data_IF_667426485877
#
_entry.id   IF_667426485877
#
_cell.length_a   1.000
_cell.length_b   1.000
_cell.length_c   1.000
_cell.angle_alpha   90.00
_cell.angle_beta   90.00
_cell.angle_gamma   90.00
#
_symmetry.space_group_name_H-M   'P 1'
#
loop_
_entity.id
_entity.type
_entity.pdbx_description
1 polymer ?
#
# COMPACT_ATOMS: atom_id res chain seq x y z
N UNK A 1 11.80 17.84 -10.80
CA UNK A 1 10.43 18.27 -10.19
C UNK A 1 10.48 16.80 -9.77
N UNK A 2 9.97 16.72 -8.74
CA UNK A 2 9.65 15.20 -8.44
C UNK A 2 8.23 14.63 -8.37
N UNK A 3 7.62 14.62 -9.64
CA UNK A 3 6.81 14.36 -9.96
C UNK A 3 6.64 13.84 -11.41
N UNK A 4 5.37 12.78 -11.43
CA UNK A 4 5.51 11.56 -12.65
C UNK A 4 3.71 11.80 -13.11
N UNK A 5 3.39 11.72 -14.85
CA UNK A 5 2.49 11.29 -15.18
C UNK A 5 2.16 9.90 -15.03
N UNK A 6 1.03 9.69 -14.28
CA UNK A 6 1.10 7.79 -13.84
C UNK A 6 0.37 7.00 -14.77
N UNK A 7 -0.52 7.75 -16.01
CA UNK A 7 -1.06 7.44 -16.28
C UNK A 7 -0.35 7.07 -18.14
N UNK A 8 0.31 8.40 -18.07
CA UNK A 8 1.66 8.06 -19.43
C UNK A 8 2.60 7.38 -19.24
N UNK A 9 2.89 6.61 -17.59
CA UNK A 9 3.84 6.15 -17.22
C UNK A 9 3.64 4.50 -17.58
N UNK A 10 2.04 4.23 -17.24
CA UNK A 10 1.60 2.61 -16.62
C UNK A 10 1.44 2.37 -18.24
N UNK A 11 0.99 3.56 -19.09
CA UNK A 11 0.44 3.21 -20.94
C UNK A 11 1.87 3.16 -21.74
N UNK A 12 3.11 3.61 -21.04
CA UNK A 12 4.35 3.04 -21.80
C UNK A 12 4.23 1.47 -21.18
N UNK A 13 4.63 1.15 -20.04
CA UNK A 13 5.06 -0.08 -19.85
C UNK A 13 3.82 -1.20 -20.39
N UNK A 14 2.24 -0.57 -20.76
CA UNK A 14 2.02 -1.77 -21.69
C UNK A 14 2.04 -1.81 -23.19
N UNK A 15 2.64 -0.54 -23.40
CA UNK A 15 2.94 -0.18 -25.05
C UNK A 15 4.45 -1.44 -24.94
N UNK A 16 5.00 -1.32 -24.21
CA UNK A 16 6.43 -2.33 -24.15
C UNK A 16 5.91 -3.89 -24.53
N UNK A 17 4.82 -4.32 -23.12
CA UNK A 17 4.41 -5.40 -23.43
C UNK A 17 3.50 -5.78 -24.87
N UNK A 18 2.69 -5.09 -25.07
CA UNK A 18 2.42 -5.29 -26.49
C UNK A 18 3.46 -5.54 -27.65
N UNK A 19 4.12 -4.06 -27.54
CA UNK A 19 5.42 -4.38 -28.45
C UNK A 19 6.27 -5.88 -28.42
N UNK A 20 6.27 -6.43 -27.61
CA UNK A 20 7.25 -8.11 -27.20
C UNK A 20 6.89 -8.82 -28.57
N UNK A 21 5.09 -8.80 -28.88
CA UNK A 21 4.50 -9.80 -29.78
C UNK A 21 5.70 -9.43 -31.41
N UNK A 22 6.00 -7.82 -31.38
CA UNK A 22 6.32 -7.18 -32.34
C UNK A 22 8.13 -7.66 -32.73
N UNK A 23 8.61 -7.12 -31.89
CA UNK A 23 9.97 -7.18 -31.89
C UNK A 23 10.88 -8.83 -31.29
N UNK A 24 11.74 -9.37 -32.10
CA UNK A 24 12.48 -10.18 -31.82
C UNK A 24 13.26 -9.95 -30.66
N UNK A 25 13.58 -8.55 -30.27
CA UNK A 25 14.24 -8.26 -29.53
C UNK A 25 13.97 -7.66 -28.66
N UNK A 26 13.99 -7.23 -27.35
CA UNK A 26 13.68 -6.24 -26.38
C UNK A 26 14.95 -4.85 -26.80
N UNK A 27 15.89 -5.33 -26.71
CA UNK A 27 16.81 -4.02 -27.32
C UNK A 27 16.52 -3.36 -28.07
N UNK A 28 15.66 -3.79 -29.42
CA UNK A 28 15.18 -3.25 -30.61
C UNK A 28 13.81 -2.44 -30.27
N UNK A 29 13.05 -3.07 -29.40
CA UNK A 29 12.05 -2.28 -28.60
C UNK A 29 11.79 -0.59 -28.65
N UNK A 30 11.38 0.45 -29.28
CA UNK A 30 11.51 1.57 -29.42
C UNK A 30 10.94 2.02 -27.48
N UNK A 31 10.02 0.62 -27.86
CA UNK A 31 9.09 1.43 -25.92
C UNK A 31 9.43 0.77 -25.00
N UNK A 32 10.95 0.24 -25.03
CA UNK A 32 11.33 0.11 -23.79
C UNK A 32 11.16 0.87 -22.49
N UNK A 33 10.87 0.59 -21.59
CA UNK A 33 10.38 1.14 -20.59
C UNK A 33 11.83 0.78 -19.22
N UNK A 34 12.66 1.51 -19.10
CA UNK A 34 13.83 1.32 -18.19
C UNK A 34 13.63 2.01 -16.70
N UNK A 35 14.08 1.02 -15.49
CA UNK A 35 14.29 2.16 -14.18
C UNK A 35 14.84 3.62 -14.35
N UNK A 36 14.01 4.34 -13.61
CA UNK A 36 14.87 5.59 -13.69
C UNK A 36 13.94 6.58 -12.20
N UNK A 37 15.01 6.94 -11.85
CA UNK A 37 14.14 8.26 -10.42
C UNK A 37 13.12 9.23 -10.86
N UNK A 38 12.87 9.47 -12.01
CA UNK A 38 12.45 10.32 -12.53
C UNK A 38 10.95 10.20 -13.33
N UNK A 39 11.27 9.10 -14.21
CA UNK A 39 10.02 8.50 -15.02
C UNK A 39 10.12 6.97 -14.46
N UNK A 40 9.76 6.67 -12.99
CA UNK A 40 9.41 5.10 -12.46
C UNK A 40 8.27 5.64 -11.81
N UNK A 41 6.63 5.66 -12.40
CA UNK A 41 5.54 5.83 -11.38
C UNK A 41 4.98 4.47 -10.56
N UNK A 42 4.57 5.36 -9.30
CA UNK A 42 3.36 4.50 -8.47
C UNK A 42 2.20 4.06 -9.19
N UNK A 43 1.86 3.23 -9.00
CA UNK A 43 0.06 3.00 -9.59
C UNK A 43 -0.91 3.54 -8.23
N UNK A 44 -2.08 3.95 -8.33
CA UNK A 44 -2.56 4.89 -7.63
C UNK A 44 -3.81 4.75 -8.40
N UNK A 45 -4.86 4.20 -7.59
CA UNK A 45 -6.23 3.74 -8.02
C UNK A 45 -7.19 5.42 -8.74
N UNK A 46 -7.62 5.29 -9.63
CA UNK A 46 -7.68 6.42 -10.48
C UNK A 46 -8.92 7.31 -9.18
N UNK A 47 -9.25 6.76 -8.74
CA UNK A 47 -11.02 7.52 -7.57
C UNK A 47 -10.03 7.85 -6.51
N UNK A 48 -9.05 7.24 -6.00
CA UNK A 48 -7.82 7.62 -4.99
C UNK A 48 -7.13 8.33 -5.56
N UNK A 49 -6.47 8.61 -6.36
CA UNK A 49 -5.50 10.17 -6.73
C UNK A 49 -5.98 11.62 -6.83
N UNK A 50 -5.51 12.51 -6.11
CA UNK A 50 -5.83 14.05 -7.18
C UNK A 50 -5.96 14.03 -8.15
N UNK A 51 -4.98 13.63 -9.04
CA UNK A 51 -4.86 13.60 -10.55
C UNK A 51 -3.46 12.40 -11.18
N UNK A 52 -3.58 13.18 -12.41
CA UNK A 52 -2.72 11.94 -13.26
C UNK A 52 -1.31 12.52 -12.95
N UNK A 53 -0.79 13.20 -12.65
CA UNK A 53 0.62 13.98 -11.65
C UNK A 53 0.51 13.03 -10.35
N UNK A 54 1.63 12.56 -10.15
CA UNK A 54 1.66 11.82 -8.97
C UNK A 54 3.24 12.40 -8.23
N UNK A 55 3.62 12.43 -6.94
CA UNK A 55 4.92 12.61 -6.87
C UNK A 55 5.43 11.18 -6.37
N UNK A 56 7.26 12.03 -7.39
CA UNK A 56 8.01 10.50 -7.00
C UNK A 56 9.50 11.58 -6.66
N UNK A 57 9.55 11.20 -5.44
CA UNK A 57 10.48 12.07 -4.58
C UNK A 57 12.14 11.10 -4.30
N UNK A 58 11.74 9.59 -4.93
CA UNK A 58 13.08 8.71 -4.84
C UNK A 58 14.48 9.31 -4.90
N UNK A 59 14.82 10.12 -6.00
CA UNK A 59 15.90 10.85 -6.16
C UNK A 59 16.46 11.63 -4.98
N UNK A 60 15.31 12.22 -4.20
CA UNK A 60 15.83 12.88 -3.34
C UNK A 60 16.38 11.85 -2.10
N UNK A 61 16.30 10.73 -2.20
CA UNK A 61 16.77 9.43 -0.94
C UNK A 61 18.87 9.55 -1.42
N UNK A 62 18.94 10.41 -2.51
CA UNK A 62 20.40 10.22 -2.50
C UNK A 62 21.03 11.57 -1.96
N UNK A 63 20.42 12.51 -1.75
CA UNK A 63 20.95 13.92 -1.75
C UNK A 63 20.79 14.67 -0.52
N UNK A 64 21.08 13.52 0.61
CA UNK A 64 21.10 14.40 1.78
C UNK A 64 21.91 14.76 2.86
N UNK A 65 22.34 16.30 2.30
CA UNK A 65 23.05 17.47 2.50
C UNK A 65 23.28 17.15 4.34
N UNK A 66 24.42 17.29 5.24
CA UNK A 66 24.59 16.65 6.02
C UNK A 66 23.96 17.77 7.37
N UNK A 67 22.90 18.35 7.12
CA UNK A 67 22.42 19.28 8.10
C UNK A 67 20.75 19.63 7.66
N UNK A 68 19.80 18.98 6.71
CA UNK A 68 18.56 18.68 6.94
C UNK A 68 17.76 17.72 8.18
N UNK A 69 16.95 17.93 8.64
CA UNK A 69 15.81 17.03 9.56
C UNK A 69 15.49 15.86 8.78
N UNK A 70 15.47 16.17 7.51
CA UNK A 70 14.89 15.00 6.41
C UNK A 70 16.31 13.74 6.49
N UNK A 71 17.25 14.17 7.03
CA UNK A 71 18.59 13.49 6.71
C UNK A 71 18.38 12.42 8.40
N UNK A 72 18.59 13.28 9.00
CA UNK A 72 18.51 12.70 10.31
C UNK A 72 17.08 11.35 10.47
N UNK A 73 16.05 11.66 10.17
CA UNK A 73 14.99 10.76 9.99
C UNK A 73 15.09 9.37 9.31
N UNK A 74 15.84 9.50 8.10
CA UNK A 74 16.70 8.72 7.26
C UNK A 74 17.38 7.60 7.55
N UNK A 75 18.00 7.92 9.13
CA UNK A 75 19.25 7.15 9.18
C UNK A 75 18.55 5.86 9.71
N UNK A 76 19.05 4.78 9.04
CA UNK A 76 18.82 3.51 9.36
C UNK A 76 19.43 3.16 10.92
N UNK A 77 19.17 2.61 11.74
CA UNK A 77 20.32 2.40 12.84
C UNK A 77 21.53 1.65 12.70
N UNK A 78 22.44 0.92 12.68
CA UNK A 78 23.63 0.48 12.47
C UNK A 78 22.99 -1.12 12.93
N UNK A 79 22.77 -1.07 13.78
CA UNK A 79 21.59 -2.72 14.40
C UNK A 79 21.04 -3.08 13.40
N UNK A 80 19.85 -2.50 12.60
CA UNK A 80 19.07 -2.77 12.01
C UNK A 80 19.83 -3.08 10.54
N UNK A 81 20.72 -2.26 9.97
CA UNK A 81 21.57 -2.75 8.76
C UNK A 81 22.14 -4.24 8.97
N UNK A 82 22.92 -4.13 10.34
CA UNK A 82 23.90 -5.28 10.55
C UNK A 82 22.46 -6.69 11.09
N UNK A 83 21.24 -6.45 11.00
CA UNK A 83 20.55 -7.47 11.21
C UNK A 83 20.32 -7.87 9.64
N UNK A 84 19.90 -6.87 8.69
CA UNK A 84 20.09 -7.45 7.44
C UNK A 84 21.37 -7.76 6.99
N UNK A 85 22.33 -7.90 7.35
CA UNK A 85 23.42 -8.14 7.26
C UNK A 85 23.49 -9.60 7.03
N UNK A 86 23.06 -9.83 8.33
CA UNK A 86 22.98 -11.69 8.70
C UNK A 86 21.94 -11.78 7.92
N UNK A 87 21.32 -11.85 7.57
CA UNK A 87 20.31 -12.61 6.27
C UNK A 87 20.40 -12.50 4.98
N UNK A 88 22.02 -11.64 4.80
CA UNK A 88 22.09 -12.16 2.97
C UNK A 88 22.67 -13.63 3.35
N UNK A 89 23.35 -13.83 1.90
CA UNK A 89 23.71 -15.06 1.64
C UNK A 89 25.38 -14.71 2.43
N UNK A 90 26.15 -15.78 2.10
CA UNK A 90 27.85 -15.27 2.61
C UNK A 90 28.63 -14.51 1.43
N UNK A 91 27.91 -15.48 0.38
CA UNK A 91 28.98 -14.71 -0.84
C UNK A 91 28.19 -13.37 -1.72
N UNK A 92 27.36 -12.81 -0.60
CA UNK A 92 26.64 -11.03 -0.99
C UNK A 92 27.75 -10.53 -0.26
N UNK A 93 27.80 -11.23 0.87
CA UNK A 93 28.84 -10.83 2.23
C UNK A 93 30.50 -10.43 2.17
N UNK A 94 30.74 -11.24 1.46
CA UNK A 94 31.86 -11.68 0.76
C UNK A 94 32.07 -10.44 -0.63
N UNK A 95 30.95 -10.24 -1.28
CA UNK A 95 31.35 -9.09 -2.28
C UNK A 95 31.03 -7.89 -2.21
N UNK A 96 30.68 -7.93 -0.50
CA UNK A 96 30.78 -6.66 -0.26
C UNK A 96 31.69 -6.00 1.07
N UNK A 97 32.20 -6.78 1.27
CA UNK A 97 33.81 -6.74 2.05
C UNK A 97 34.18 -6.27 0.52
N UNK A 98 34.58 -7.36 -0.57
CA UNK A 98 35.27 -6.57 -1.41
C UNK A 98 35.13 -5.54 -2.53
N UNK A 99 33.54 -4.70 -2.45
CA UNK A 99 33.64 -3.48 -2.73
C UNK A 99 34.08 -2.75 -1.37
N UNK A 100 33.94 -2.76 -0.63
CA UNK A 100 34.54 -1.67 0.67
C UNK A 100 35.95 -2.00 0.69
N UNK A 101 37.16 -3.17 0.39
CA UNK A 101 38.18 -2.91 0.02
C UNK A 101 38.74 -3.46 1.69
N UNK A 102 37.58 -4.63 2.19
CA UNK A 102 38.36 -5.20 3.25
C UNK A 102 38.49 -6.46 3.40
N UNK A 103 39.20 -7.22 3.81
CA UNK A 103 39.40 -8.89 3.70
C UNK A 103 37.39 -9.68 3.50
N UNK A 104 37.86 -10.29 2.55
CA UNK A 104 36.86 -11.13 2.11
C UNK A 104 36.99 -12.60 2.51
N UNK A 105 37.58 -12.66 3.36
CA UNK A 105 37.98 -14.13 3.70
C UNK A 105 37.89 -14.37 5.46
N UNK A 106 37.01 -15.84 5.94
CA UNK A 106 36.83 -16.09 7.00
C UNK A 106 35.40 -16.63 7.00
N UNK A 107 35.29 -16.84 8.73
CA UNK A 107 33.70 -17.26 8.93
C UNK A 107 32.13 -15.66 8.12
N UNK A 108 31.35 -16.03 7.77
CA UNK A 108 30.53 -14.88 8.13
C UNK A 108 30.40 -14.01 9.48
N UNK A 109 30.70 -14.21 10.40
CA UNK A 109 30.67 -13.40 11.40
C UNK A 109 31.56 -12.36 11.36
N UNK A 110 32.21 -13.04 11.21
CA UNK A 110 34.00 -12.34 10.61
C UNK A 110 33.65 -11.41 9.78
N UNK A 111 33.24 -11.84 8.58
CA UNK A 111 32.98 -10.80 7.39
C UNK A 111 32.10 -9.42 7.94
N UNK A 112 30.72 -9.86 8.76
CA UNK A 112 29.80 -9.28 8.88
C UNK A 112 30.40 -8.10 10.47
N UNK A 113 31.36 -8.75 11.39
CA UNK A 113 31.99 -7.92 12.36
C UNK A 113 32.81 -6.70 11.25
N UNK A 114 33.71 -7.01 10.53
CA UNK A 114 34.43 -5.87 9.59
C UNK A 114 33.67 -4.99 9.01
N UNK A 115 32.26 -5.21 8.41
CA UNK A 115 31.35 -4.78 7.98
C UNK A 115 30.98 -3.72 9.02
N UNK A 116 30.76 -4.04 10.20
CA UNK A 116 29.91 -3.23 11.47
C UNK A 116 31.50 -2.06 11.77
N UNK A 117 32.49 -2.29 11.80
CA UNK A 117 33.43 -1.83 12.01
C UNK A 117 33.82 -0.30 11.08
N UNK A 118 33.81 -1.30 9.57
CA UNK A 118 33.78 -0.02 8.58
C UNK A 118 32.41 1.48 8.92
N UNK A 119 31.00 0.28 9.09
CA UNK A 119 29.92 1.45 9.29
C UNK A 119 30.11 2.08 10.22
N UNK A 120 31.30 2.52 10.94
CA UNK A 120 31.45 2.98 12.07
C UNK A 120 31.87 4.82 11.14
N UNK A 121 32.24 4.70 9.61
CA UNK A 121 32.41 5.52 9.20
C UNK A 121 31.20 6.31 8.02
N UNK A 122 31.01 7.22 8.11
CA UNK A 122 30.00 7.65 7.21
C UNK A 122 29.91 7.21 5.79
N UNK A 123 31.09 7.32 5.39
CA UNK A 123 31.52 6.79 3.96
C UNK A 123 31.04 5.24 3.52
N UNK A 124 31.65 4.49 4.52
CA UNK A 124 31.31 3.11 4.96
C UNK A 124 30.03 2.55 4.97
N UNK A 125 29.05 3.28 5.71
CA UNK A 125 27.71 3.44 6.27
C UNK A 125 27.09 3.50 4.81
N UNK A 126 27.40 4.60 4.18
CA UNK A 126 26.64 4.77 3.14
C UNK A 126 27.01 3.53 2.11
N UNK A 127 27.94 3.23 1.86
CA UNK A 127 28.80 2.48 0.98
C UNK A 127 27.92 1.30 0.81
N UNK A 128 28.08 0.55 2.32
CA UNK A 128 27.31 -0.89 2.72
C UNK A 128 25.73 -1.05 2.54
N UNK A 129 25.03 0.14 3.01
CA UNK A 129 23.94 0.41 2.91
C UNK A 129 23.35 0.23 1.07
N UNK A 130 24.32 1.20 0.72
CA UNK A 130 23.50 0.93 -1.15
C UNK A 130 23.99 -0.37 -1.45
N UNK A 131 24.56 -1.18 -1.16
CA UNK A 131 25.00 -2.71 -1.67
C UNK A 131 23.74 -3.25 -0.78
N UNK A 132 23.78 -3.35 0.02
CA UNK A 132 22.69 -3.79 1.05
C UNK A 132 21.37 -3.78 0.57
N UNK A 133 20.71 -2.59 0.40
CA UNK A 133 19.61 -1.52 -0.10
C UNK A 133 19.34 -0.88 -1.05
N UNK A 134 20.66 -0.85 -2.04
CA UNK A 134 20.40 -0.52 -3.40
C UNK A 134 20.45 -2.14 -4.34
N UNK A 135 20.15 -2.84 -4.33
CA UNK A 135 19.63 -4.34 -4.69
C UNK A 135 18.04 -4.29 -4.76
N UNK A 136 17.53 -3.16 -5.41
CA UNK A 136 16.08 -3.11 -5.21
C UNK A 136 15.02 -3.02 -4.08
N UNK A 137 14.78 -1.82 -3.72
CA UNK A 137 13.57 -1.54 -2.75
C UNK A 137 12.61 -2.00 -2.24
N UNK A 138 12.17 -3.39 -3.35
CA UNK A 138 10.98 -3.92 -2.77
C UNK A 138 9.82 -3.31 -3.44
N UNK A 139 8.88 -3.48 -2.93
CA UNK A 139 7.74 -2.38 -3.21
C UNK A 139 7.00 -1.95 -2.15
N UNK A 140 6.21 -0.71 -2.02
CA UNK A 140 5.20 -0.50 -1.11
C UNK A 140 3.84 -0.29 -1.70
N UNK A 141 3.72 -0.94 -0.29
CA UNK A 141 1.48 -0.84 -0.74
C UNK A 141 0.75 -0.28 0.47
N UNK A 142 0.23 0.22 -0.18
CA UNK A 142 -1.46 1.04 0.86
C UNK A 142 -2.44 0.27 0.27
N UNK A 143 -3.59 -0.18 1.61
CA UNK A 143 -4.17 -1.22 1.35
C UNK A 143 -5.31 -0.57 2.43
N UNK A 144 -6.46 -1.19 2.35
CA UNK A 144 -7.55 -1.11 3.01
C UNK A 144 -7.77 -2.18 4.05
N UNK A 145 -8.29 -1.85 5.66
CA UNK A 145 -8.23 -3.41 6.70
C UNK A 145 -9.27 -4.28 5.90
N UNK A 146 -9.34 -4.21 5.06
CA UNK A 146 -9.94 -5.89 4.08
C UNK A 146 -9.09 -6.34 2.98
N UNK A 147 -7.97 -5.57 2.73
CA UNK A 147 -6.75 -6.05 1.70
C UNK A 147 -7.03 -5.82 -0.09
N UNK A 148 -8.15 -4.70 -0.04
CA UNK A 148 -7.75 -4.09 -1.18
C UNK A 148 -7.08 -3.11 -1.17
N UNK A 149 -5.85 -3.17 -2.46
CA UNK A 149 -5.05 -1.89 -2.62
C UNK A 149 -5.44 -0.85 -3.31
N UNK A 150 -5.30 -0.08 -2.65
CA UNK A 150 -5.42 1.87 -3.68
C UNK A 150 -3.82 1.96 -3.89
N UNK A 151 -3.06 1.68 -3.57
CA UNK A 151 -1.30 2.46 -4.14
C UNK A 151 -0.36 1.19 -3.91
N UNK A 152 0.58 1.46 -5.05
CA UNK A 152 1.55 0.15 -5.41
C UNK A 152 2.93 1.35 -5.49
N UNK A 153 3.65 1.32 -5.29
CA UNK A 153 5.14 1.35 -5.46
C UNK A 153 6.37 0.63 -5.39
N UNK A 154 6.86 0.69 -7.30
CA UNK A 154 8.05 -0.12 -6.84
C UNK A 154 9.36 0.52 -6.67
N UNK A 155 10.21 0.23 -5.18
CA UNK A 155 10.79 1.26 -4.96
C UNK A 155 12.28 0.98 -5.72
N UNK A 156 13.29 1.85 -6.33
CA UNK A 156 14.38 1.62 -6.97
C UNK A 156 15.47 1.47 -5.85
N UNK A 157 15.39 1.94 -4.59
CA UNK A 157 16.21 2.41 -3.52
C UNK A 157 15.31 1.83 -2.28
N UNK A 158 15.75 1.37 -1.12
CA UNK A 158 15.19 1.29 -0.20
C UNK A 158 14.11 2.00 0.41
N UNK A 159 13.10 0.86 1.06
CA UNK A 159 11.68 1.56 1.70
C UNK A 159 11.91 2.76 2.52
N UNK A 160 11.46 3.80 2.32
CA UNK A 160 11.35 5.13 4.06
C UNK A 160 10.15 5.69 3.98
N UNK A 161 9.83 6.33 4.69
CA UNK A 161 8.53 7.19 5.03
C UNK A 161 8.70 7.96 3.68
N UNK A 162 9.40 8.39 3.01
CA UNK A 162 9.40 9.83 2.07
C UNK A 162 8.40 8.43 0.87
N UNK A 163 8.41 7.40 0.59
CA UNK A 163 8.11 6.44 -0.55
C UNK A 163 6.25 6.80 0.08
N UNK A 164 5.40 6.40 1.15
CA UNK A 164 4.66 6.10 2.00
C UNK A 164 3.53 7.97 1.22
N UNK A 165 4.81 9.13 1.98
CA UNK A 165 4.67 10.38 1.87
C UNK A 165 4.07 11.13 0.37
N UNK A 166 5.10 10.03 -0.63
CA UNK A 166 4.88 10.85 -1.67
C UNK A 166 3.17 10.11 -2.34
N UNK A 167 3.04 8.76 -1.84
CA UNK A 167 1.95 8.29 -2.21
C UNK A 167 0.16 9.09 -1.47
N UNK A 168 0.54 9.40 -0.38
CA UNK A 168 -0.30 9.61 0.50
C UNK A 168 -0.78 11.37 0.00
N UNK A 169 0.31 11.98 -0.18
CA UNK A 169 -0.18 13.20 -0.76
C UNK A 169 -0.35 13.34 -2.14
N UNK A 170 -0.12 12.24 -2.92
CA UNK A 170 -1.04 12.09 -4.03
C UNK A 170 -2.43 11.53 -4.22
N UNK A 171 -2.80 11.23 -3.20
CA UNK A 171 -3.90 10.80 -2.79
C UNK A 171 -5.24 12.32 -2.46
N UNK A 172 -6.01 12.16 -2.82
CA UNK A 172 -7.24 13.28 -3.53
C UNK A 172 -7.71 13.71 -1.93
N UNK A 173 -7.68 12.49 -1.08
CA UNK A 173 -8.21 12.87 0.47
C UNK A 173 -7.07 12.19 1.29
N UNK A 174 -6.66 12.27 2.38
CA UNK A 174 -5.44 11.70 3.19
C UNK A 174 -6.49 10.97 3.98
N UNK A 175 -6.26 9.54 4.27
CA UNK A 175 -6.82 8.89 5.45
C UNK A 175 -7.03 9.78 6.98
N UNK A 176 -8.10 9.64 7.43
CA UNK A 176 -7.86 9.85 8.75
C UNK A 176 -7.38 8.84 9.75
N UNK A 177 -7.17 7.82 9.46
CA UNK A 177 -6.24 6.96 10.47
C UNK A 177 -5.15 6.52 9.15
N UNK A 178 -3.78 6.39 9.79
CA UNK A 178 -2.90 5.66 8.82
C UNK A 178 -2.11 4.87 9.79
N UNK A 179 -1.84 3.16 9.63
CA UNK A 179 -1.26 2.33 10.38
C UNK A 179 -0.05 1.95 9.34
N UNK A 180 1.31 2.24 10.40
CA UNK A 180 2.56 1.90 10.03
C UNK A 180 3.57 1.71 10.50
N UNK A 181 4.28 1.23 10.55
CA UNK A 181 6.13 0.61 10.96
C UNK A 181 6.51 1.68 11.86
N UNK A 182 6.46 2.88 10.87
CA UNK A 182 7.35 3.61 11.03
C UNK A 182 6.56 5.38 11.81
N UNK A 183 5.36 4.76 12.32
CA UNK A 183 4.62 5.91 12.23
C UNK A 183 4.97 7.21 12.41
N UNK A 184 5.92 7.72 14.11
CA UNK A 184 6.29 9.12 13.90
C UNK A 184 7.29 9.50 12.59
N UNK A 185 8.02 8.36 11.81
CA UNK A 185 9.28 8.95 10.84
C UNK A 185 8.19 9.20 9.91
N UNK A 186 6.53 8.71 9.44
CA UNK A 186 5.93 9.05 8.57
C UNK A 186 5.27 10.36 8.78
N UNK A 187 4.44 10.30 10.11
CA UNK A 187 4.23 11.71 10.14
C UNK A 187 4.63 13.15 10.66
N UNK A 188 6.55 13.05 10.80
CA UNK A 188 7.32 14.50 11.12
C UNK A 188 7.44 14.23 9.36
N UNK A 189 7.88 13.24 8.35
CA UNK A 189 8.09 13.51 6.97
C UNK A 189 7.05 14.09 6.40
N UNK A 190 6.00 13.68 6.37
CA UNK A 190 4.70 14.45 5.91
C UNK A 190 4.79 16.23 6.30
N UNK A 191 4.38 16.47 7.59
CA UNK A 191 4.64 17.44 7.95
C UNK A 191 5.73 18.46 7.53
N UNK A 192 6.52 17.90 7.91
CA UNK A 192 8.14 18.62 6.66
C UNK A 192 7.94 19.21 5.78
N UNK A 193 7.08 18.19 4.39
CA UNK A 193 6.60 18.77 3.44
C UNK A 193 5.90 19.60 3.50
N UNK A 194 4.77 19.80 3.97
CA UNK A 194 3.84 20.83 4.03
C UNK A 194 3.63 21.41 5.02
N UNK A 195 4.54 22.49 5.83
CA UNK A 195 4.50 23.48 7.01
C UNK A 195 3.03 24.38 7.18
N UNK A 196 2.76 24.55 5.74
CA UNK A 196 1.93 25.22 6.28
C UNK A 196 0.25 24.46 6.07
N UNK A 197 0.07 23.76 6.21
CA UNK A 197 -1.23 22.70 6.38
C UNK A 197 -0.62 21.13 7.06
N UNK A 198 -0.15 21.29 8.28
CA UNK A 198 0.31 19.79 8.75
C UNK A 198 -0.68 18.43 8.21
N UNK A 199 0.37 17.64 7.49
CA UNK A 199 -1.43 16.94 7.24
C UNK A 199 -1.66 15.79 8.23
N UNK A 200 -0.89 15.36 9.46
CA UNK A 200 -0.99 15.07 10.53
C UNK A 200 -1.25 15.79 11.39
N UNK A 201 -2.33 15.66 11.88
CA UNK A 201 -2.90 16.76 12.92
C UNK A 201 -3.91 15.76 13.75
N UNK A 202 -4.06 16.26 15.12
CA UNK A 202 -3.82 16.65 15.85
C UNK A 202 -2.44 16.42 16.25
N UNK A 203 -1.68 17.52 17.33
CA UNK A 203 -0.10 16.37 17.61
C UNK A 203 1.07 15.57 16.93
N UNK A 204 0.82 15.92 15.74
CA UNK A 204 1.97 15.45 15.08
C UNK A 204 1.36 14.28 14.42
N UNK A 205 0.22 13.87 14.87
CA UNK A 205 -0.88 12.62 14.15
C UNK A 205 -0.72 11.58 15.59
N UNK A 206 -0.65 11.68 16.42
CA UNK A 206 -1.34 11.53 18.10
C UNK A 206 -2.29 11.27 18.56
N UNK A 207 -2.71 10.40 18.86
CA UNK A 207 -3.91 9.95 19.46
C UNK A 207 -4.63 10.82 20.79
N UNK A 208 -3.18 11.51 21.31
CA UNK A 208 -3.22 12.60 22.71
C UNK A 208 -2.17 13.68 22.79
N UNK A 209 -2.17 14.43 23.43
CA UNK A 209 -0.80 15.76 23.28
C UNK A 209 -0.12 15.09 24.08
N UNK A 210 1.76 15.21 23.93
CA UNK A 210 2.47 14.37 24.62
C UNK A 210 3.15 15.01 26.32
N UNK A 211 1.94 14.69 27.06
CA UNK A 211 1.89 15.37 28.70
C UNK A 211 2.53 14.23 29.23
N UNK A 212 2.86 14.19 30.39
CA UNK A 212 3.60 13.44 31.20
C UNK A 212 2.35 12.82 31.96
N UNK A 213 1.05 12.91 32.07
CA UNK A 213 -0.44 12.29 32.61
C UNK A 213 -1.00 11.76 31.53
N UNK A 214 -0.38 12.08 29.63
CA UNK A 214 -1.27 11.21 29.39
C UNK A 214 -0.01 9.58 28.60
N UNK A 215 1.07 10.26 29.04
CA UNK A 215 1.86 8.91 28.69
C UNK A 215 1.95 7.74 29.95
N UNK A 216 1.69 8.32 31.15
CA UNK A 216 1.49 7.59 32.13
C UNK A 216 0.24 7.01 32.04
N UNK A 217 -0.64 7.65 31.62
CA UNK A 217 -2.26 6.80 31.55
C UNK A 217 -1.94 5.54 30.37
N UNK A 218 -1.70 6.23 29.71
CA UNK A 218 -1.00 5.33 28.33
C UNK A 218 -0.27 4.50 28.41
N UNK A 219 0.83 4.03 29.46
CA UNK A 219 1.33 3.12 29.76
C UNK A 219 1.05 2.30 30.51
N UNK A 220 -0.16 2.72 31.49
CA UNK A 220 -1.23 1.95 32.43
C UNK A 220 -2.18 1.37 32.02
N UNK A 221 -2.20 1.40 30.32
CA UNK A 221 -3.40 0.83 29.77
C UNK A 221 -4.95 1.87 30.88
N UNK A 222 -4.52 2.77 31.27
CA UNK A 222 -5.83 3.92 31.53
C UNK A 222 -6.60 5.09 30.55
N UNK A 223 -5.45 5.02 29.65
CA UNK A 223 -5.58 6.12 28.34
C UNK A 223 -6.71 5.35 27.08
N UNK A 224 -8.03 6.26 27.17
CA UNK A 224 -8.85 5.24 26.22
C UNK A 224 -9.22 6.96 25.23
N UNK A 225 -9.00 7.03 23.99
CA UNK A 225 -9.28 8.17 22.64
C UNK A 225 -10.50 7.95 21.58
N UNK A 226 -11.74 8.10 22.06
CA UNK A 226 -12.68 8.03 21.83
C UNK A 226 -12.55 8.63 20.21
N UNK A 227 -12.41 7.79 18.69
CA UNK A 227 -12.74 8.46 17.28
C UNK A 227 -14.29 7.94 16.66
N UNK A 228 -15.72 8.68 17.30
CA UNK A 228 -16.45 8.05 16.94
C UNK A 228 -16.87 8.15 15.11
N UNK A 229 -16.31 9.01 14.37
CA UNK A 229 -16.11 9.11 12.72
C UNK A 229 -15.70 8.06 12.20
N UNK A 230 -14.84 7.06 13.06
CA UNK A 230 -14.47 6.10 12.12
C UNK A 230 -15.60 4.90 11.84
N UNK A 231 -16.82 4.97 12.85
CA UNK A 231 -18.43 4.23 12.80
C UNK A 231 -18.92 4.88 11.79
N UNK A 232 -19.39 6.32 12.42
CA UNK A 232 -20.98 7.26 11.56
C UNK A 232 -19.22 8.75 11.55
N UNK A 233 -20.27 9.09 10.43
CA UNK A 233 -19.81 10.18 9.85
C UNK A 233 -19.98 10.88 10.77
N UNK A 234 -19.72 12.62 10.99
CA UNK A 234 -19.82 13.49 12.03
C UNK A 234 -21.13 14.22 11.71
N UNK A 235 -21.88 14.87 12.36
CA UNK A 235 -23.05 15.29 12.34
C UNK A 235 -22.77 16.79 11.89
N UNK A 236 -22.05 17.18 12.26
CA UNK A 236 -21.32 18.48 11.82
C UNK A 236 -20.08 18.27 11.66
N UNK A 237 -19.79 17.94 9.99
CA UNK A 237 -18.38 17.83 9.25
C UNK A 237 -17.73 19.14 9.59
N UNK A 238 -16.59 18.73 9.82
CA UNK A 238 -15.06 20.00 9.94
C UNK A 238 -14.96 20.63 9.23
N UNK A 239 -14.24 22.10 8.76
CA UNK A 239 -14.04 22.60 7.81
C UNK A 239 -13.54 22.47 6.46
N UNK A 240 -12.42 21.54 6.79
CA UNK A 240 -11.15 20.85 5.67
C UNK A 240 -11.78 19.05 6.41
N UNK A 241 -12.56 18.87 6.88
CA UNK A 241 -12.86 17.55 7.01
C UNK A 241 -12.66 16.43 5.53
N UNK A 242 -12.53 14.97 6.13
CA UNK A 242 -12.51 14.31 5.16
C UNK A 242 -14.26 13.79 4.79
N UNK A 243 -14.49 13.62 3.14
CA UNK A 243 -15.86 13.60 2.94
C UNK A 243 -16.58 12.10 3.99
N UNK A 244 -15.48 11.22 4.17
CA UNK A 244 -16.33 9.81 4.63
C UNK A 244 -16.67 10.27 6.37
N UNK A 245 -15.81 10.66 6.76
CA UNK A 245 -15.70 10.72 8.19
C UNK A 245 -16.11 12.16 8.65
N UNK A 246 -16.23 13.06 7.85
CA UNK A 246 -16.47 14.31 8.15
C UNK A 246 -14.79 15.62 9.15
N UNK A 247 -14.11 14.26 9.69
CA UNK A 247 -13.05 14.89 10.20
C UNK A 247 -12.26 15.07 9.87
N UNK A 248 -11.36 16.31 10.15
CA UNK A 248 -10.25 17.62 9.67
C UNK A 248 -8.99 16.26 10.73
N UNK A 249 -9.06 16.06 11.26
CA UNK A 249 -7.85 15.12 11.69
C UNK A 249 -7.29 13.94 11.30
N UNK A 250 -5.93 13.63 11.39
CA UNK A 250 -5.62 12.70 10.58
C UNK A 250 -4.53 11.79 11.40
N UNK A 251 -3.98 10.98 11.82
CA UNK A 251 -3.72 10.49 12.95
C UNK A 251 -2.40 9.20 12.32
N UNK A 252 -1.21 9.01 12.67
CA UNK A 252 -0.42 7.79 12.47
C UNK A 252 -0.30 7.18 13.63
N UNK A 253 -0.53 5.69 13.43
CA UNK A 253 -0.38 5.13 14.14
C UNK A 253 0.44 3.87 13.94
N UNK A 254 0.83 2.87 15.16
CA UNK A 254 2.08 2.39 14.84
C UNK A 254 1.17 0.66 14.55
N UNK A 255 1.50 -0.40 13.78
CA UNK A 255 1.32 -1.73 13.74
C UNK A 255 1.56 -2.18 14.92
N UNK A 256 0.73 -3.29 15.36
CA UNK A 256 0.65 -4.09 16.95
C UNK A 256 2.24 -4.88 16.89
N UNK A 257 2.91 -4.87 15.51
CA UNK A 257 3.64 -5.80 15.58
C UNK A 257 5.26 -5.01 15.64
N UNK A 258 5.33 -4.01 15.63
CA UNK A 258 5.86 -2.78 15.89
C UNK A 258 5.93 -1.82 16.59
N UNK A 259 4.98 -1.16 17.89
CA UNK A 259 5.04 -1.02 18.76
C UNK A 259 6.36 -1.28 20.12
N UNK A 260 6.24 -2.15 19.81
CA UNK A 260 7.92 -2.34 20.67
C UNK A 260 9.02 -1.99 20.30
N UNK A 261 9.33 -1.38 18.85
CA UNK A 261 10.61 -1.26 18.45
C UNK A 261 11.03 0.04 19.00
N UNK A 262 10.10 0.91 19.49
CA UNK A 262 10.65 2.25 19.93
C UNK A 262 10.60 2.55 21.58
N UNK A 263 11.79 2.78 21.97
CA UNK A 263 12.61 3.55 23.04
C UNK A 263 11.60 4.59 23.66
N UNK A 264 10.76 5.62 23.02
CA UNK A 264 10.61 7.09 22.90
C UNK A 264 9.00 6.85 24.11
N UNK A 265 8.89 7.45 25.30
CA UNK A 265 7.35 6.91 25.78
C UNK A 265 6.62 7.33 25.10
N UNK A 266 6.78 8.97 24.13
CA UNK A 266 5.44 10.02 23.51
C UNK A 266 4.73 8.80 22.45
N UNK A 267 5.78 7.47 22.28
CA UNK A 267 5.15 7.09 20.95
C UNK A 267 3.90 6.17 21.47
N UNK A 268 3.79 5.53 22.68
CA UNK A 268 2.97 5.00 23.57
C UNK A 268 1.81 5.58 22.79
N UNK A 269 1.66 7.02 22.58
CA UNK A 269 0.00 7.58 22.58
C UNK A 269 0.01 7.56 20.85
N UNK A 270 0.54 6.74 19.80
CA UNK A 270 0.13 6.45 18.50
C UNK A 270 -0.19 4.28 18.97
N UNK A 271 -0.46 3.99 20.02
CA UNK A 271 -1.08 2.73 19.46
C UNK A 271 -2.25 2.72 19.60
N UNK A 272 -2.58 1.26 18.99
CA UNK A 272 -3.63 1.33 18.13
C UNK A 272 -4.62 0.81 19.66
N UNK A 273 -4.35 0.17 20.59
CA UNK A 273 -5.10 0.14 21.45
C UNK A 273 -5.80 1.10 22.63
N UNK A 274 -5.52 2.06 22.12
CA UNK A 274 -5.90 3.32 23.09
C UNK A 274 -7.12 4.12 21.73
N UNK A 275 -7.59 3.19 21.19
CA UNK A 275 -8.91 3.79 20.02
C UNK A 275 -9.64 2.61 20.31
N UNK A 276 -11.01 2.65 20.88
CA UNK A 276 -11.57 1.20 21.35
C UNK A 276 -12.49 1.15 19.52
N UNK A 277 -12.64 2.31 19.10
CA UNK A 277 -12.94 1.96 17.53
C UNK A 277 -12.37 1.12 16.43
N UNK A 278 -11.12 0.59 16.69
CA UNK A 278 -10.57 0.45 15.65
C UNK A 278 -10.24 -1.12 16.03
N UNK A 279 -9.96 -1.45 17.62
CA UNK A 279 -9.65 -2.84 17.82
C UNK A 279 -10.47 -4.30 17.35
N UNK A 280 -12.14 -3.56 17.38
CA UNK A 280 -13.23 -4.82 16.67
C UNK A 280 -12.98 -5.09 14.90
N UNK A 281 -12.36 -3.85 14.27
CA UNK A 281 -12.25 -4.08 12.87
C UNK A 281 -11.31 -3.62 12.28
N UNK A 282 -9.86 -3.69 13.06
CA UNK A 282 -8.64 -3.39 12.56
C UNK A 282 -7.80 -4.60 12.60
N UNK A 283 -7.89 -5.23 11.23
CA UNK A 283 -6.87 -6.25 10.97
C UNK A 283 -5.20 -5.50 10.60
N UNK A 284 -4.40 -5.56 11.47
CA UNK A 284 -3.29 -4.66 11.36
C UNK A 284 -2.67 -6.06 10.51
N UNK A 285 -2.84 -7.19 10.45
CA UNK A 285 -2.09 -8.01 9.86
C UNK A 285 -1.85 -8.21 8.09
N UNK A 286 -3.30 -6.93 7.61
CA UNK A 286 -3.27 -7.55 6.33
C UNK A 286 -2.53 -7.27 5.04
N UNK A 287 -1.54 -6.33 5.31
CA UNK A 287 -0.27 -6.39 4.64
C UNK A 287 0.94 -7.67 4.73
N UNK A 288 1.00 -8.09 5.76
CA UNK A 288 2.16 -9.06 6.05
C UNK A 288 1.28 -9.94 4.95
N UNK A 289 0.17 -10.71 5.51
CA UNK A 289 -0.33 -11.99 4.55
C UNK A 289 -0.62 -11.23 3.30
N UNK A 290 -0.67 -10.13 2.87
CA UNK A 290 -0.54 -10.25 1.31
C UNK A 290 0.93 -10.40 0.71
N UNK A 291 2.05 -9.77 1.30
CA UNK A 291 3.44 -10.13 1.46
C UNK A 291 3.36 -11.35 1.37
N UNK A 292 3.02 -12.10 2.39
CA UNK A 292 3.29 -13.74 2.36
C UNK A 292 2.55 -14.33 1.25
N UNK A 293 1.22 -13.93 1.08
CA UNK A 293 0.96 -14.83 -0.37
C UNK A 293 1.45 -14.16 -1.47
N UNK A 294 2.08 -12.75 -1.52
CA UNK A 294 3.04 -12.85 -3.28
C UNK A 294 4.79 -13.79 -2.95
N UNK A 295 4.73 -13.85 -1.44
CA UNK A 295 6.10 -14.86 -1.90
C UNK A 295 6.25 -16.00 -2.26
N UNK A 296 5.66 -16.53 -3.04
CA UNK A 296 5.72 -17.34 -3.41
C UNK A 296 5.75 -17.43 -5.20
N UNK A 297 6.00 -16.14 -5.61
CA UNK A 297 5.49 -15.64 -6.98
C UNK A 297 7.31 -14.89 -6.80
N UNK A 298 8.35 -14.99 -5.49
CA UNK A 298 9.23 -14.21 -5.59
C UNK A 298 10.51 -14.29 -6.41
N UNK A 299 10.35 -15.84 -6.73
CA UNK A 299 11.29 -16.55 -7.68
C UNK A 299 11.39 -16.25 -9.14
N UNK A 300 9.68 -16.06 -9.65
CA UNK A 300 9.44 -15.69 -10.94
C UNK A 300 9.56 -14.45 -11.38
N UNK A 301 9.33 -13.59 -10.53
CA UNK A 301 9.43 -11.66 -10.46
C UNK A 301 10.75 -11.60 -10.50
N UNK A 302 11.31 -11.95 -9.42
CA UNK A 302 12.74 -11.26 -9.44
C UNK A 302 14.12 -11.62 -10.45
N UNK A 303 13.47 -13.39 -11.25
CA UNK A 303 14.06 -13.33 -12.44
C UNK A 303 13.81 -12.28 -13.70
N UNK A 304 12.61 -11.51 -13.87
CA UNK A 304 11.75 -10.97 -14.74
C UNK A 304 12.73 -9.06 -15.12
N UNK A 305 12.37 -8.97 -16.17
CA UNK A 305 13.15 -7.38 -16.77
C UNK A 305 12.23 -6.64 -15.77
N UNK A 306 12.84 -5.49 -15.47
CA UNK A 306 11.31 -4.15 -14.23
C UNK A 306 10.55 -4.72 -14.65
N UNK A 307 10.68 -3.84 -16.18
CA UNK A 307 9.49 -3.35 -16.82
C UNK A 307 8.33 -4.88 -16.59
N UNK A 308 8.47 -5.79 -16.77
CA UNK A 308 7.67 -6.79 -16.87
C UNK A 308 7.29 -7.07 -15.35
N UNK A 309 8.42 -6.90 -14.39
CA UNK A 309 8.04 -7.18 -12.82
C UNK A 309 6.64 -6.01 -12.38
N UNK A 310 7.38 -5.37 -12.77
CA UNK A 310 5.88 -4.05 -12.46
C UNK A 310 4.31 -4.47 -13.24
N UNK A 311 4.14 -4.85 -14.27
CA UNK A 311 3.29 -4.85 -15.35
C UNK A 311 2.52 -6.34 -14.12
N UNK A 312 3.18 -7.35 -14.13
CA UNK A 312 2.76 -8.74 -13.77
C UNK A 312 2.33 -8.92 -12.05
N UNK A 313 3.16 -7.70 -11.41
CA UNK A 313 2.68 -7.50 -10.05
C UNK A 313 1.55 -6.64 -9.71
N UNK A 314 1.27 -5.53 -10.84
CA UNK A 314 0.31 -4.86 -10.67
C UNK A 314 -1.30 -5.31 -11.47
N UNK A 315 -0.77 -6.15 -12.18
CA UNK A 315 -1.94 -7.36 -12.37
C UNK A 315 -2.29 -8.59 -11.38
N UNK A 316 -1.47 -9.17 -10.98
CA UNK A 316 -1.58 -9.46 -9.59
C UNK A 316 -2.55 -9.32 -8.80
N UNK A 317 -2.08 -7.87 -8.35
CA UNK A 317 -2.55 -7.03 -7.17
C UNK A 317 -4.40 -6.80 -8.10
N UNK A 318 -4.40 -6.61 -9.21
CA UNK A 318 -5.74 -6.11 -10.09
C UNK A 318 -6.64 -7.69 -9.84
N UNK A 319 -6.55 -8.23 -9.68
CA UNK A 319 -7.27 -9.39 -10.09
C UNK A 319 -7.56 -9.85 -8.48
N UNK A 320 -6.44 -9.49 -7.68
CA UNK A 320 -6.78 -9.63 -6.19
C UNK A 320 -7.82 -8.36 -5.72
N UNK A 321 -7.78 -7.06 -5.73
CA UNK A 321 -8.56 -6.50 -5.72
C UNK A 321 -10.05 -6.94 -5.89
N UNK A 322 -10.05 -7.18 -7.37
CA UNK A 322 -11.20 -7.64 -8.19
C UNK A 322 -12.14 -8.48 -7.60
N UNK A 323 -11.48 -9.35 -6.66
CA UNK A 323 -11.76 -10.93 -6.63
C UNK A 323 -12.04 -10.57 -4.91
N UNK A 324 -11.42 -9.73 -4.34
CA UNK A 324 -11.62 -9.30 -2.57
C UNK A 324 -13.07 -8.29 -2.64
N UNK A 325 -12.74 -7.49 -3.76
CA UNK A 325 -14.23 -6.90 -3.88
C UNK A 325 -15.80 -7.87 -3.93
N UNK A 326 -15.54 -8.79 -4.75
CA UNK A 326 -16.56 -9.22 -5.17
C UNK A 326 -16.97 -10.03 -3.71
N UNK A 327 -15.86 -10.57 -3.29
CA UNK A 327 -15.97 -11.47 -2.06
C UNK A 327 -16.57 -10.55 -0.66
N UNK A 328 -16.12 -9.20 -0.49
CA UNK A 328 -16.39 -8.43 0.42
C UNK A 328 -18.24 -8.07 0.02
N UNK A 329 -18.86 -7.34 -1.26
CA UNK A 329 -20.19 -7.44 -1.98
C UNK A 329 -20.92 -8.87 -1.37
N UNK A 330 -21.01 -9.69 -1.81
CA UNK A 330 -21.08 -11.35 -1.23
C UNK A 330 -21.29 -11.16 -0.20
N UNK A 331 -20.37 -10.89 1.06
CA UNK A 331 -20.74 -10.78 2.22
C UNK A 331 -21.76 -10.16 2.59
N UNK A 332 -21.50 -8.39 2.42
CA UNK A 332 -22.51 -7.65 2.48
C UNK A 332 -23.72 -7.84 1.99
N UNK A 333 -24.04 -8.52 1.04
CA UNK A 333 -25.58 -8.55 0.45
C UNK A 333 -25.85 -10.09 1.21
N UNK A 334 -25.47 -11.00 1.49
CA UNK A 334 -25.66 -11.96 2.32
C UNK A 334 -26.02 -11.91 4.29
N UNK A 335 -25.63 -10.30 4.15
CA UNK A 335 -25.76 -10.09 5.65
C UNK A 335 -26.55 -9.03 5.72
N UNK A 336 -27.47 -8.79 4.74
CA UNK A 336 -28.55 -8.19 3.93
C UNK A 336 -28.66 -6.62 4.60
N UNK A 337 -27.66 -5.95 3.82
CA UNK A 337 -27.24 -4.45 4.20
C UNK A 337 -27.46 -4.04 5.99
N UNK A 338 -27.47 -5.00 6.50
CA UNK A 338 -27.23 -4.59 8.36
C UNK A 338 -26.37 -3.74 8.71
N UNK A 339 -26.49 -2.04 8.30
CA UNK A 339 -25.20 -1.32 9.13
C UNK A 339 -24.92 -1.50 10.41
N UNK A 340 -24.21 -2.25 10.91
CA UNK A 340 -23.68 -2.78 12.37
C UNK A 340 -23.87 -1.35 13.20
N UNK A 341 -24.47 -1.17 14.14
CA UNK A 341 -24.59 -0.60 15.04
C UNK A 341 -23.60 -0.79 16.09
N UNK A 342 -23.10 -0.14 17.07
CA UNK A 342 -21.65 -0.16 17.83
C UNK A 342 -22.65 -0.63 19.30
N UNK A 343 -24.46 -0.86 18.93
CA UNK A 343 -24.58 -0.98 20.07
C UNK A 343 -24.84 -2.68 20.33
N UNK A 344 -24.29 -3.33 19.07
CA UNK A 344 -24.81 -5.16 18.64
C UNK A 344 -23.51 -5.78 19.43
N UNK A 345 -22.44 -4.75 19.68
CA UNK A 345 -20.91 -5.27 19.81
C UNK A 345 -20.56 -5.49 22.16
N UNK A 346 -20.70 -6.29 22.25
CA UNK A 346 -20.33 -6.45 23.59
C UNK A 346 -18.65 -7.22 23.60
N UNK A 347 -17.92 -7.36 24.38
CA UNK A 347 -16.99 -7.15 24.97
C UNK A 347 -17.25 -9.33 25.61
N UNK A 348 -16.81 -10.44 25.44
CA UNK A 348 -16.85 -11.45 26.12
C UNK A 348 -16.04 -11.51 27.35
N UNK A 349 -16.36 -12.60 27.55
CA UNK A 349 -14.98 -12.63 29.48
C UNK A 349 -13.44 -12.55 28.99
N UNK A 350 -13.13 -12.31 27.94
CA UNK A 350 -11.76 -12.40 27.34
C UNK A 350 -11.41 -11.43 26.59
N UNK A 351 -12.32 -10.29 27.04
CA UNK A 351 -12.33 -9.26 26.27
C UNK A 351 -12.27 -9.28 24.62
N UNK A 352 -12.67 -10.20 23.98
CA UNK A 352 -13.12 -9.88 22.86
C UNK A 352 -14.69 -9.84 21.88
N UNK A 353 -14.46 -9.12 21.34
CA UNK A 353 -15.72 -7.75 20.59
C UNK A 353 -16.44 -9.48 19.69
N UNK A 354 -17.77 -9.55 20.36
CA UNK A 354 -18.93 -10.49 19.87
C UNK A 354 -20.54 -9.90 19.93
N UNK A 355 -20.93 -10.66 18.70
CA UNK A 355 -22.06 -9.78 18.76
C UNK A 355 -23.27 -9.97 19.76
N UNK A 356 -23.80 -9.72 20.33
CA UNK A 356 -24.74 -9.86 22.10
C UNK A 356 -25.73 -9.79 20.88
N UNK A 357 -26.94 -10.69 21.06
CA UNK A 357 -28.40 -10.46 21.26
C UNK A 357 -28.73 -9.99 22.73
N UNK A 358 -29.83 -8.98 22.40
CA UNK A 358 -30.51 -8.16 23.63
C UNK A 358 -31.06 -9.54 24.22
N UNK A 359 -31.07 -9.97 25.07
CA UNK A 359 -31.58 -10.69 26.42
C UNK A 359 -32.60 -9.80 27.41
N UNK A 360 -33.35 -9.29 26.86
CA UNK A 360 -35.16 -8.84 27.68
C UNK A 360 -35.03 -9.82 28.62
N UNK A 361 -34.54 -9.42 29.31
CA UNK A 361 -35.08 -9.65 31.36
C UNK A 361 -36.54 -9.16 31.28
N UNK A 362 -37.34 -9.41 31.65
CA UNK A 362 -39.18 -9.22 31.76
C UNK A 362 -38.84 -8.07 32.57
N UNK A 363 -39.80 -7.04 32.03
CA UNK A 363 -40.56 -6.21 32.97
C UNK A 363 -41.89 -5.78 32.20
N UNK A 364 -42.89 -6.40 32.79
CA UNK A 364 -44.34 -6.27 32.18
C UNK A 364 -45.44 -4.88 32.11
N UNK A 365 -45.91 -4.96 31.17
CA UNK A 365 -47.18 -4.12 30.97
C UNK A 365 -46.78 -2.58 30.69
N UNK A 366 -47.43 -1.99 29.43
CA UNK A 366 -48.98 -2.53 28.77
C UNK A 366 -49.32 -2.58 27.25
N UNK A 367 -50.22 -2.87 26.73
CA UNK A 367 -50.87 -2.96 25.83
C UNK A 367 -51.59 -1.71 25.06
N UNK A 368 -51.30 -0.99 23.93
CA UNK A 368 -52.79 -0.93 23.06
C UNK A 368 -52.50 -1.59 21.74
N UNK A 369 -53.71 -1.74 21.22
CA UNK A 369 -53.69 -2.78 19.68
C UNK A 369 -54.29 -1.57 19.00
N UNK A 370 -53.99 -1.75 17.45
CA UNK A 370 -55.43 -1.38 15.98
C UNK A 370 -53.94 -0.62 15.17
N UNK A 371 -54.70 -1.36 14.03
CA UNK A 371 -55.08 -2.03 12.84
C UNK A 371 -54.77 -1.68 11.48
N UNK A 372 -54.70 -2.63 10.71
CA UNK A 372 -54.60 -2.28 9.21
C UNK A 372 -53.56 -1.57 8.61
N UNK A 373 -53.85 -1.81 7.33
CA UNK A 373 -53.82 -3.16 5.91
C UNK A 373 -52.74 -2.78 5.07
N UNK A 374 -52.74 -3.59 4.52
CA UNK A 374 -51.45 -4.22 2.85
C UNK A 374 -52.05 -2.94 1.51
N UNK A 375 -51.46 -2.34 0.93
CA UNK A 375 -51.01 -2.05 -0.45
C UNK A 375 -49.72 -2.63 -1.19
N UNK A 376 -49.91 -2.73 -2.37
CA UNK A 376 -48.46 -3.79 -3.31
C UNK A 376 -47.68 -2.60 -3.91
N UNK A 377 -46.78 -3.46 -4.54
CA UNK A 377 -45.97 -3.35 -5.14
C UNK A 377 -46.40 -2.56 -6.74
N UNK A 378 -46.05 -1.84 -7.24
CA UNK A 378 -45.79 -1.59 -8.93
C UNK A 378 -44.27 -1.01 -9.20
N UNK A 379 -43.35 -1.54 -9.96
CA UNK A 379 -42.42 -1.22 -10.61
C UNK A 379 -42.71 0.00 -11.40
N UNK A 380 -41.58 0.91 -12.29
CA UNK A 380 -41.30 1.38 -13.17
C UNK A 380 -39.64 1.61 -13.86
N UNK A 381 -39.21 0.61 -14.71
CA UNK A 381 -38.42 0.25 -15.39
C UNK A 381 -38.10 2.02 -16.23
N UNK A 382 -36.99 2.38 -16.17
CA UNK A 382 -36.37 3.49 -17.38
C UNK A 382 -34.93 2.88 -17.97
N UNK A 383 -34.98 2.57 -19.14
CA UNK A 383 -33.78 2.38 -19.57
C UNK A 383 -32.72 3.57 -19.93
N UNK A 384 -31.37 3.14 -19.99
CA UNK A 384 -29.97 4.06 -20.66
C UNK A 384 -29.70 3.15 -20.78
N UNK A 385 -29.33 2.84 -22.79
CA UNK A 385 -28.16 3.27 -23.68
C UNK A 385 -27.46 2.36 -23.28
N UNK A 386 -26.96 0.88 -23.56
CA UNK A 386 -25.32 0.24 -23.40
C UNK A 386 -25.28 -0.06 -24.86
N UNK A 387 -24.30 0.62 -25.28
CA UNK A 387 -23.61 0.32 -26.82
C UNK A 387 -23.16 -1.16 -26.46
N UNK A 388 -23.67 -2.25 -27.35
CA UNK A 388 -22.75 -3.15 -26.88
C UNK A 388 -22.29 -3.45 -28.35
N UNK A 389 -20.64 -3.60 -28.07
CA UNK A 389 -20.10 -4.32 -29.06
C UNK A 389 -20.70 -5.96 -29.51
N UNK A 390 -21.14 -6.21 -30.76
CA UNK A 390 -21.30 -7.00 -31.55
C UNK A 390 -21.04 -8.51 -30.44
N UNK A 391 -21.76 -9.46 -30.74
CA UNK A 391 -21.40 -11.00 -30.58
C UNK A 391 -20.17 -10.98 -30.71
N UNK A 392 -18.70 -11.01 -31.81
CA UNK A 392 -17.96 -11.21 -31.86
C UNK A 392 -16.47 -10.45 -30.19
N UNK A 393 -17.38 -9.79 -30.06
CA UNK A 393 -16.75 -9.53 -28.29
C UNK A 393 -17.18 -9.86 -27.30
N UNK A 394 -18.00 -10.19 -27.22
CA UNK A 394 -18.93 -11.61 -25.94
C UNK A 394 -17.86 -12.57 -25.92
N UNK A 395 -17.14 -13.27 -27.03
CA UNK A 395 -16.68 -14.69 -26.96
C UNK A 395 -14.93 -14.36 -26.65
N UNK A 396 -14.67 -12.62 -26.76
CA UNK A 396 -13.15 -12.85 -25.85
C UNK A 396 -13.21 -12.12 -24.80
N UNK A 397 -14.44 -11.54 -23.97
CA UNK A 397 -14.47 -11.11 -23.06
C UNK A 397 -14.87 -11.83 -21.54
N UNK A 398 -15.38 -12.93 -21.73
CA UNK A 398 -15.51 -14.34 -21.01
C UNK A 398 -15.01 -15.22 -20.43
N UNK A 399 -14.00 -14.88 -19.55
CA UNK A 399 -12.90 -15.60 -19.09
C UNK A 399 -13.18 -17.45 -19.19
N UNK A 400 -14.40 -18.09 -19.01
CA UNK A 400 -14.95 -18.87 -19.45
C UNK A 400 -15.05 -19.80 -20.63
N UNK A 401 -14.53 -18.89 -21.49
CA UNK A 401 -14.20 -19.19 -23.07
C UNK A 401 -12.87 -19.45 -23.21
N UNK A 402 -11.76 -18.97 -22.63
CA UNK A 402 -10.23 -18.84 -22.99
C UNK A 402 -9.87 -20.07 -22.12
N UNK A 403 -9.61 -20.81 -23.43
CA UNK A 403 -8.87 -21.77 -22.76
C UNK A 403 -7.45 -22.02 -23.42
N UNK A 404 -6.46 -23.29 -22.28
CA UNK A 404 -4.56 -22.80 -22.74
C UNK A 404 -5.30 -23.12 -24.26
N UNK A 405 -4.50 -22.84 -25.15
CA UNK A 405 -3.93 -23.06 -26.55
C UNK A 405 -2.49 -23.44 -26.24
N UNK A 406 -2.33 -24.34 -26.65
CA UNK A 406 -0.75 -24.73 -26.57
C UNK A 406 -0.24 -24.19 -27.77
N UNK A 407 -1.11 -23.82 -28.82
CA UNK A 407 -0.35 -23.03 -30.05
C UNK A 407 -0.11 -21.95 -29.92
N UNK A 408 -0.32 -20.55 -29.08
CA UNK A 408 0.10 -19.67 -28.53
C UNK A 408 1.14 -19.86 -28.00
N UNK A 409 2.28 -20.45 -27.80
CA UNK A 409 3.38 -20.64 -27.07
C UNK A 409 4.65 -21.36 -27.88
N UNK A 410 3.94 -21.62 -29.23
CA UNK A 410 5.07 -21.56 -30.59
C UNK A 410 5.59 -20.32 -30.38
N UNK A 411 7.06 -20.95 -30.94
CA UNK A 411 7.98 -19.47 -31.50
C UNK A 411 7.82 -18.72 -33.02
N UNK A 412 6.45 -19.17 -33.59
CA UNK A 412 6.69 -18.99 -34.79
C UNK A 412 5.43 -18.10 -34.61
N UNK A 413 5.51 -17.18 -35.15
CA UNK A 413 4.11 -15.95 -35.99
C UNK A 413 3.13 -16.91 -36.16
N UNK A 414 1.86 -16.06 -35.51
CA UNK A 414 0.49 -16.48 -36.11
C UNK A 414 0.05 -15.81 -37.43
N UNK A 415 -0.34 -16.69 -38.35
CA UNK A 415 -0.42 -16.04 -39.81
C UNK A 415 -1.11 -14.61 -39.42
N UNK A 416 -1.80 -14.25 -38.80
CA UNK A 416 -2.84 -13.07 -38.39
C UNK A 416 -1.81 -11.80 -38.11
N UNK A 417 -0.69 -12.18 -37.02
CA UNK A 417 0.18 -11.58 -37.30
C UNK A 417 1.11 -10.94 -38.02
N UNK A 418 1.29 -11.88 -38.94
CA UNK A 418 2.40 -11.65 -39.94
C UNK A 418 1.88 -10.65 -41.03
N UNK A 419 0.36 -10.46 -41.32
CA UNK A 419 -0.53 -9.76 -42.07
C UNK A 419 -0.38 -8.36 -41.34
N UNK A 420 -0.29 -7.73 -39.64
CA UNK A 420 0.08 -7.20 -39.43
C UNK A 420 1.02 -6.07 -39.53
N UNK A 421 1.99 -6.98 -39.19
CA UNK A 421 3.65 -6.83 -39.69
C UNK A 421 4.01 -6.13 -40.85
N UNK A 422 3.65 -6.98 -41.73
CA UNK A 422 3.43 -6.22 -43.33
C UNK A 422 2.59 -5.04 -43.84
N UNK A 423 1.33 -5.35 -42.77
CA UNK A 423 0.64 -3.68 -43.33
C UNK A 423 1.62 -2.60 -43.30
N UNK A 424 2.69 -2.57 -41.68
CA UNK A 424 3.20 -1.50 -41.37
C UNK A 424 4.27 -1.28 -42.38
N UNK A 425 4.91 -1.85 -43.18
CA UNK A 425 5.62 -1.97 -44.12
C UNK A 425 5.60 -1.30 -45.34
N UNK A 426 4.09 -1.04 -45.83
CA UNK A 426 4.02 -0.04 -46.67
C UNK A 426 3.76 1.54 -46.94
N UNK A 427 3.44 1.66 -45.48
CA UNK A 427 3.23 3.36 -45.01
C UNK A 427 4.63 3.91 -45.30
N UNK A 428 5.83 3.14 -45.60
CA UNK A 428 7.26 3.91 -45.85
C UNK A 428 7.51 4.27 -46.77
N UNK A 429 7.15 4.38 -47.51
CA UNK A 429 7.47 4.71 -49.58
C UNK A 429 5.81 5.42 -49.78
N UNK A 430 5.82 6.32 -49.10
CA UNK A 430 4.93 7.56 -50.01
C UNK A 430 5.21 8.78 -49.47
#
# INVERSE_FOLDING_TARGET
MGEVNIEEFWDSVHHEMIARGFFQNRAKNSFAVNPSFEHWGPWIGKNTRKSDTVLNTEFKKVSSSKSSPEAELSMVSEDRLVDELKKQKVSTVCKLCMACNLDSKGSRDDLVNRLREEMKTRHGYDKIFQKIWGASGGWSVILCPHGVVYSLKFNLRAESPRDFTDLLLSWKHLPNASIYDFARGLATHANLRIPASLPFKPHEGRLAASTHDNITAAQNNKLKVSLPWITQMLKTPDEDGQPLTGSSNHYVLYDKFHEGNTKDPQELLRRINLVPELQAWLNSQVAEQLFSSMRKNNYFLNNMAPSTHIFLMRNIIHHRNNNTNATLLEQQLQRGHKSHCLQDVTLDNFGQAVFGHPQTEKVVQFKLSAVGTSVQQQGLHTNKDDVSCGTHCEDITKCDKVGPCQASWKLQTHPAQEQLVHSTSLEGNM
#
